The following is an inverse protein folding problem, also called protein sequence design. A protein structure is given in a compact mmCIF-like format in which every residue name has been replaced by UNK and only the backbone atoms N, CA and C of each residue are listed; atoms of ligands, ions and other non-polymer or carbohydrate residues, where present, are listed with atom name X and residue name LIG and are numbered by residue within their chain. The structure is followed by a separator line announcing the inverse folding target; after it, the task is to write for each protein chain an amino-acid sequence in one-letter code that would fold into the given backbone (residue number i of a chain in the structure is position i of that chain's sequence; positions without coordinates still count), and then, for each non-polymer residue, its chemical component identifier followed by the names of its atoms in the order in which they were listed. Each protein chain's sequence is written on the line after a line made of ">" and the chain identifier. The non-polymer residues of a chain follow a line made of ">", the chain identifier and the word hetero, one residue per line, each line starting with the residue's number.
data_IF_839942015954
#
_entry.id   IF_839942015954
#
_cell.length_a   1.000
_cell.length_b   1.000
_cell.length_c   1.000
_cell.angle_alpha   90.00
_cell.angle_beta   90.00
_cell.angle_gamma   90.00
#
_symmetry.space_group_name_H-M   'P 1'
#
loop_
_entity.id
_entity.type
_entity.pdbx_description
1 polymer ?
#
# COMPACT_ATOMS: atom_id res chain seq x y z
N UNK A 1 -2.57 -16.15 23.43
CA UNK A 1 -2.54 -16.28 21.65
C UNK A 1 -1.93 -18.02 21.67
N UNK A 2 -3.10 -18.17 20.72
CA UNK A 2 -3.14 -20.03 20.48
C UNK A 2 -2.38 -20.02 20.15
N UNK A 3 -1.90 -21.83 20.60
CA UNK A 3 -0.68 -22.38 20.32
C UNK A 3 -0.61 -22.79 18.92
N UNK A 4 -0.85 -23.02 17.61
CA UNK A 4 -0.63 -23.13 16.75
C UNK A 4 -0.21 -21.69 16.13
N UNK A 5 -0.73 -20.74 16.39
CA UNK A 5 0.16 -19.16 15.47
C UNK A 5 0.97 -18.66 16.43
N UNK A 6 1.56 -19.52 17.83
CA UNK A 6 2.75 -19.14 18.64
C UNK A 6 3.59 -20.15 17.73
N UNK A 7 3.70 -21.41 17.73
CA UNK A 7 4.07 -22.35 17.05
C UNK A 7 4.46 -21.77 15.13
N UNK A 8 3.77 -21.63 14.30
CA UNK A 8 3.71 -20.91 13.19
C UNK A 8 4.96 -19.33 13.32
N UNK A 9 4.51 -18.45 14.28
CA UNK A 9 5.58 -17.18 14.68
C UNK A 9 6.96 -17.87 14.97
N UNK A 10 7.11 -18.52 15.62
CA UNK A 10 8.24 -19.34 16.09
C UNK A 10 8.74 -20.00 15.13
N UNK A 11 8.15 -20.42 14.05
CA UNK A 11 9.00 -20.99 13.14
C UNK A 11 9.44 -20.35 11.51
N UNK A 12 8.69 -18.76 11.54
CA UNK A 12 9.04 -17.86 10.66
C UNK A 12 10.08 -17.15 11.01
N UNK A 13 10.01 -17.18 12.67
CA UNK A 13 11.52 -16.29 13.45
C UNK A 13 12.23 -17.15 13.05
N UNK A 14 12.72 -18.38 13.38
CA UNK A 14 13.83 -19.17 13.12
C UNK A 14 13.98 -19.36 11.58
N UNK A 15 13.21 -19.42 10.76
CA UNK A 15 13.51 -19.79 8.85
C UNK A 15 13.89 -18.12 8.69
N UNK A 16 13.20 -17.09 8.86
CA UNK A 16 13.21 -15.66 8.27
C UNK A 16 13.64 -14.54 9.04
N UNK A 17 14.67 -15.27 9.95
CA UNK A 17 15.31 -14.18 11.37
C UNK A 17 15.91 -13.23 10.84
N UNK A 18 16.74 -13.43 9.69
CA UNK A 18 17.17 -11.93 8.66
C UNK A 18 16.50 -11.15 8.02
N UNK A 19 15.25 -11.88 7.91
CA UNK A 19 13.72 -10.98 6.98
C UNK A 19 13.20 -10.08 8.08
N UNK A 20 13.81 -8.80 8.47
CA UNK A 20 12.73 -8.10 9.80
C UNK A 20 11.65 -7.76 9.25
N UNK A 21 11.54 -7.04 8.28
CA UNK A 21 10.26 -6.70 8.36
C UNK A 21 9.05 -8.00 7.43
N UNK A 22 9.73 -9.14 6.87
CA UNK A 22 8.83 -10.15 7.01
C UNK A 22 8.09 -10.80 8.27
N UNK A 23 9.24 -11.08 9.33
CA UNK A 23 8.73 -11.27 10.35
C UNK A 23 7.70 -10.68 11.58
N UNK A 24 7.99 -9.18 11.16
CA UNK A 24 7.52 -8.39 11.76
C UNK A 24 5.89 -7.84 11.43
N UNK A 25 6.06 -8.40 10.11
CA UNK A 25 4.45 -8.44 9.49
C UNK A 25 3.71 -9.52 9.34
N UNK A 26 4.36 -10.35 9.52
CA UNK A 26 3.22 -12.22 10.25
C UNK A 26 2.99 -11.82 11.62
N UNK A 27 4.26 -11.14 12.27
CA UNK A 27 3.66 -11.09 13.86
C UNK A 27 2.29 -10.21 14.19
N UNK A 28 2.71 -9.46 13.28
CA UNK A 28 1.11 -8.18 13.59
C UNK A 28 -0.17 -8.64 13.05
N UNK A 29 -0.13 -9.39 11.68
CA UNK A 29 -1.33 -10.02 11.14
C UNK A 29 -1.61 -11.07 11.96
N UNK A 30 -0.56 -12.37 12.08
CA UNK A 30 -1.43 -13.97 12.98
C UNK A 30 -1.79 -13.30 14.83
N UNK A 31 -1.22 -12.92 15.15
CA UNK A 31 -1.38 -12.08 16.81
C UNK A 31 -2.95 -11.66 16.54
N UNK A 32 -3.39 -11.27 15.58
CA UNK A 32 -4.96 -10.77 15.35
C UNK A 32 -5.85 -11.76 15.27
N UNK A 33 -5.68 -12.81 14.76
CA UNK A 33 -6.22 -14.43 14.41
C UNK A 33 -6.37 -15.26 15.59
N UNK A 34 -5.93 -14.81 16.66
CA UNK A 34 -6.01 -15.36 17.63
C UNK A 34 -7.85 -16.14 17.73
N UNK A 35 -8.94 -15.10 17.99
CA UNK A 35 -10.28 -15.12 18.35
C UNK A 35 -11.07 -16.32 17.06
N UNK A 36 -9.99 -16.25 15.94
CA UNK A 36 -10.67 -16.84 14.83
C UNK A 36 -10.35 -18.43 14.62
N UNK A 37 -8.95 -18.78 14.96
CA UNK A 37 -8.48 -19.83 15.28
C UNK A 37 -8.90 -20.80 15.94
N UNK A 38 -9.48 -20.10 17.20
CA UNK A 38 -10.01 -20.55 18.00
C UNK A 38 -11.23 -21.19 17.92
N UNK A 39 -12.44 -20.60 17.03
CA UNK A 39 -13.38 -20.93 16.76
C UNK A 39 -13.45 -21.81 14.88
N UNK A 40 -12.24 -22.18 14.63
CA UNK A 40 -12.22 -22.63 13.31
C UNK A 40 -10.77 -23.74 13.77
N UNK A 41 -10.99 -24.97 14.23
CA UNK A 41 -10.23 -25.73 14.59
C UNK A 41 -9.17 -26.99 13.28
N UNK A 42 -10.50 -26.48 12.09
CA UNK A 42 -9.52 -26.91 11.09
C UNK A 42 -8.90 -25.84 10.22
N UNK A 43 -8.73 -24.91 10.37
CA UNK A 43 -7.32 -24.00 10.02
C UNK A 43 -6.05 -24.86 10.01
N UNK A 44 -6.09 -24.97 11.84
CA UNK A 44 -5.07 -26.25 12.42
C UNK A 44 -4.72 -27.40 11.73
N UNK A 45 -5.83 -28.12 11.49
CA UNK A 45 -5.69 -29.41 10.60
C UNK A 45 -5.41 -29.25 9.65
N UNK A 46 -5.88 -27.99 8.72
CA UNK A 46 -4.92 -28.27 7.46
C UNK A 46 -3.86 -27.38 7.06
N UNK A 47 -3.04 -27.29 8.17
CA UNK A 47 -2.22 -25.95 8.35
C UNK A 47 -2.33 -25.17 8.04
N UNK A 48 -3.34 -24.43 7.84
CA UNK A 48 -3.83 -23.23 7.14
C UNK A 48 -2.65 -21.85 7.22
N UNK A 49 -2.37 -21.74 8.35
CA UNK A 49 -1.19 -20.40 8.53
C UNK A 49 -0.02 -21.02 8.57
N UNK A 50 0.49 -21.73 8.24
CA UNK A 50 1.81 -22.55 7.95
C UNK A 50 1.89 -22.21 6.55
N UNK A 51 1.06 -22.50 5.92
CA UNK A 51 0.83 -22.24 4.47
C UNK A 51 0.90 -20.70 3.67
N UNK A 52 0.20 -20.28 4.45
CA UNK A 52 -0.18 -18.96 4.41
C UNK A 52 0.70 -18.08 4.34
N UNK A 53 1.90 -18.00 5.26
CA UNK A 53 3.39 -17.12 5.58
C UNK A 53 4.23 -17.97 4.93
N UNK A 54 4.33 -18.95 3.58
CA UNK A 54 4.86 -19.27 2.54
C UNK A 54 5.17 -18.79 1.47
N UNK A 55 5.43 -18.27 0.65
CA UNK A 55 4.87 -18.00 -0.61
C UNK A 55 5.07 -19.03 -1.42
N UNK A 56 4.03 -19.39 -2.67
CA UNK A 56 3.96 -20.18 -3.53
C UNK A 56 4.74 -20.51 -4.46
N UNK A 57 5.73 -19.34 -5.02
CA UNK A 57 6.92 -18.95 -5.65
C UNK A 57 7.68 -17.63 -5.24
N UNK A 58 8.50 -17.67 -5.35
CA UNK A 58 9.80 -16.26 -5.29
C UNK A 58 10.66 -16.64 -6.63
N UNK A 59 10.80 -16.02 -7.38
CA UNK A 59 11.74 -15.44 -8.73
C UNK A 59 13.09 -14.42 -7.84
N UNK A 60 14.07 -14.71 -8.46
CA UNK A 60 15.48 -13.86 -8.14
C UNK A 60 16.07 -14.35 -9.71
N UNK A 61 16.29 -13.08 -10.07
CA UNK A 61 16.74 -13.35 -11.13
C UNK A 61 17.85 -11.56 -11.76
N UNK A 62 19.09 -12.13 -12.19
CA UNK A 62 19.61 -10.97 -12.81
C UNK A 62 19.33 -10.05 -13.83
N UNK A 63 19.38 -8.54 -13.54
CA UNK A 63 19.10 -7.80 -14.62
C UNK A 63 20.01 -6.85 -14.99
N UNK A 64 21.07 -7.12 -16.25
CA UNK A 64 22.09 -6.45 -16.65
C UNK A 64 21.40 -5.18 -18.01
N UNK A 65 21.43 -3.94 -17.24
CA UNK A 65 21.70 -2.99 -18.14
C UNK A 65 22.79 -1.94 -18.47
N UNK A 66 22.88 -1.03 -19.26
CA UNK A 66 24.04 -0.44 -19.37
C UNK A 66 23.56 1.26 -19.26
N UNK A 67 23.97 2.03 -18.82
CA UNK A 67 24.37 3.44 -18.67
C UNK A 67 24.65 4.36 -19.78
N UNK A 68 24.30 5.81 -19.69
CA UNK A 68 24.69 6.38 -21.19
C UNK A 68 25.89 6.75 -21.80
N UNK A 69 27.04 6.25 -20.32
CA UNK A 69 28.27 5.79 -20.87
C UNK A 69 28.36 4.18 -21.81
N UNK A 70 27.85 3.65 -22.24
CA UNK A 70 27.81 2.75 -22.19
C UNK A 70 28.46 1.87 -20.96
N UNK A 71 28.35 1.88 -19.82
CA UNK A 71 29.22 1.03 -19.28
C UNK A 71 28.02 -0.02 -18.04
N UNK A 72 28.65 -1.30 -18.20
CA UNK A 72 27.38 -2.95 -17.91
C UNK A 72 27.23 -2.28 -16.42
N UNK A 73 25.96 -2.77 -16.12
CA UNK A 73 25.49 -2.64 -14.41
C UNK A 73 24.63 -3.52 -13.85
N UNK A 74 24.59 -4.17 -13.03
CA UNK A 74 23.34 -5.38 -12.59
C UNK A 74 23.03 -5.24 -11.11
N UNK A 75 22.04 -5.67 -11.30
CA UNK A 75 21.02 -5.55 -10.30
C UNK A 75 20.45 -6.97 -10.45
N UNK A 76 19.86 -7.13 -9.30
CA UNK A 76 19.31 -8.45 -8.87
C UNK A 76 17.37 -7.51 -8.87
N UNK A 77 16.78 -8.44 -9.71
CA UNK A 77 15.44 -8.68 -9.46
C UNK A 77 14.51 -9.64 -8.97
N UNK A 78 13.25 -9.61 -8.51
CA UNK A 78 12.54 -9.86 -7.77
C UNK A 78 10.71 -10.27 -8.26
N UNK A 79 10.56 -11.69 -8.35
CA UNK A 79 8.87 -11.41 -7.87
C UNK A 79 8.31 -12.54 -7.06
N UNK A 80 7.71 -12.09 -6.50
CA UNK A 80 6.50 -13.47 -5.15
C UNK A 80 5.38 -13.05 -5.74
N UNK A 81 5.06 -14.24 -6.19
CA UNK A 81 3.65 -15.09 -5.99
C UNK A 81 3.53 -15.41 -4.73
N UNK A 82 2.71 -14.89 -3.86
CA UNK A 82 2.55 -15.12 -2.87
C UNK A 82 1.56 -16.23 -2.10
N UNK A 83 -0.22 -15.69 -2.95
CA UNK A 83 -0.69 -16.86 -3.06
C UNK A 83 -1.87 -16.01 -3.71
N UNK A 84 -2.37 -17.46 -4.45
CA UNK A 84 -2.96 -17.21 -5.32
C UNK A 84 -4.99 -17.69 -5.51
N UNK A 85 -5.20 -18.34 -4.12
CA UNK A 85 -6.03 -18.64 -3.90
C UNK A 85 -7.65 -18.61 -4.27
N UNK A 86 -7.77 -16.78 -4.38
CA UNK A 86 -8.92 -16.04 -4.79
C UNK A 86 -8.63 -15.49 -6.05
N UNK A 87 -7.14 -15.48 -6.80
CA UNK A 87 -7.38 -14.79 -8.10
C UNK A 87 -5.59 -14.87 -8.85
N UNK A 88 -5.45 -14.22 -10.00
CA UNK A 88 -3.99 -13.88 -10.21
C UNK A 88 -2.97 -13.19 -8.93
N UNK A 89 -2.23 -13.36 -9.17
CA UNK A 89 -1.26 -12.50 -8.51
C UNK A 89 -0.91 -11.40 -8.25
N UNK A 90 -1.27 -10.72 -7.91
CA UNK A 90 -1.50 -8.52 -7.94
C UNK A 90 -0.50 -7.78 -7.06
N UNK A 91 0.54 -7.10 -7.08
CA UNK A 91 1.02 -6.01 -6.86
C UNK A 91 2.14 -5.57 -7.43
N UNK A 92 2.44 -4.70 -6.40
CA UNK A 92 3.72 -3.27 -7.08
C UNK A 92 4.75 -3.35 -7.53
N UNK A 93 5.60 -3.09 -8.19
CA UNK A 93 7.28 -3.24 -8.48
C UNK A 93 7.87 -2.14 -7.72
N UNK A 94 8.82 -2.26 -6.99
CA UNK A 94 9.65 -1.33 -5.80
C UNK A 94 10.84 -1.20 -6.63
N UNK A 95 11.28 -0.15 -7.04
CA UNK A 95 12.89 -0.01 -7.20
C UNK A 95 13.28 1.13 -5.84
N UNK A 96 14.15 0.26 -5.12
CA UNK A 96 15.15 1.22 -4.49
C UNK A 96 15.87 0.42 -3.88
N UNK A 97 17.37 0.84 -3.71
CA UNK A 97 18.39 0.47 -3.59
C UNK A 97 18.47 -0.88 -2.42
N UNK A 98 17.25 -0.91 -1.07
CA UNK A 98 17.35 -1.59 -0.12
C UNK A 98 16.40 -2.75 -0.31
N UNK A 99 16.25 -3.04 -1.86
CA UNK A 99 15.09 -3.54 -2.22
C UNK A 99 15.99 -5.18 -1.73
N UNK A 100 15.53 -6.58 -1.18
CA UNK A 100 15.57 -7.47 -1.05
C UNK A 100 14.60 -8.57 -0.88
N UNK A 101 14.79 -9.96 -0.50
CA UNK A 101 13.77 -10.46 -0.26
C UNK A 101 12.96 -10.73 0.73
N UNK A 102 13.44 -10.39 1.91
CA UNK A 102 12.19 -10.10 3.11
C UNK A 102 11.69 -8.67 2.76
N UNK A 103 12.33 -7.58 2.23
CA UNK A 103 11.21 -6.76 1.52
C UNK A 103 9.73 -7.05 0.86
N UNK A 104 10.18 -7.89 -0.22
CA UNK A 104 9.45 -8.31 -1.26
C UNK A 104 8.38 -9.28 -0.54
N UNK A 105 8.95 -10.38 0.51
CA UNK A 105 7.87 -10.85 0.83
C UNK A 105 6.44 -10.29 1.83
N UNK A 106 7.75 -9.58 2.68
CA UNK A 106 6.32 -8.21 3.79
C UNK A 106 5.53 -8.10 2.54
N UNK A 107 5.97 -7.16 1.77
CA UNK A 107 4.81 -6.62 1.24
C UNK A 107 4.12 -7.42 0.28
N UNK A 108 4.30 -9.00 -0.26
CA UNK A 108 3.50 -9.92 -0.76
C UNK A 108 3.03 -10.61 0.05
N UNK A 109 3.09 -10.55 0.99
CA UNK A 109 2.24 -11.38 2.48
C UNK A 109 0.82 -9.87 2.68
N UNK A 110 1.66 -8.54 3.27
CA UNK A 110 0.44 -7.77 3.42
C UNK A 110 -0.35 -7.62 2.35
N UNK A 111 0.01 -7.96 0.74
CA UNK A 111 -1.18 -7.92 -0.28
C UNK A 111 -1.89 -8.73 -0.83
N UNK A 112 -1.91 -10.25 0.01
CA UNK A 112 -3.11 -10.94 0.21
C UNK A 112 -4.24 -10.41 0.95
N UNK A 113 -3.89 -9.81 2.12
CA UNK A 113 -4.65 -9.14 2.95
C UNK A 113 -5.93 -8.11 2.41
N UNK A 114 -4.72 -7.14 2.09
CA UNK A 114 -5.20 -5.83 1.14
C UNK A 114 -6.38 -6.35 0.01
N UNK A 115 -5.55 -7.33 -1.21
CA UNK A 115 -6.59 -7.87 -2.12
C UNK A 115 -7.65 -8.22 -1.95
N UNK A 116 -7.60 -9.27 -0.91
CA UNK A 116 -8.89 -10.00 -0.32
C UNK A 116 -10.03 -8.97 -0.08
N UNK A 117 -9.60 -7.20 0.93
CA UNK A 117 -10.62 -6.72 1.18
C UNK A 117 -11.44 -6.19 0.25
N UNK A 118 -10.81 -5.92 -1.03
CA UNK A 118 -11.06 -5.19 -2.21
C UNK A 118 -12.65 -5.82 -2.47
N UNK A 119 -12.54 -7.34 -1.92
CA UNK A 119 -13.83 -7.90 -2.97
C UNK A 119 -13.47 -8.09 -4.20
N UNK A 120 -12.21 -8.24 -5.14
CA UNK A 120 -12.28 -8.40 -6.23
C UNK A 120 -11.20 -9.60 -6.53
N UNK A 121 -11.51 -10.44 -7.16
CA UNK A 121 -10.50 -11.69 -7.73
C UNK A 121 -9.18 -11.31 -7.69
N UNK A 122 -8.42 -10.81 -7.30
CA UNK A 122 -6.99 -11.12 -6.85
C UNK A 122 -6.20 -11.48 -6.36
N UNK A 123 -4.91 -12.33 -6.45
CA UNK A 123 -4.26 -12.84 -5.22
C UNK A 123 -3.31 -11.94 -4.58
N UNK A 124 -2.50 -12.23 -3.92
CA UNK A 124 -1.17 -11.62 -3.67
C UNK A 124 0.17 -11.81 -4.59
N UNK A 125 0.83 -11.07 -4.52
CA UNK A 125 2.10 -10.67 -5.05
C UNK A 125 3.08 -9.52 -4.91
N UNK A 126 4.20 -9.31 -4.97
CA UNK A 126 5.10 -8.48 -5.16
C UNK A 126 6.05 -8.74 -6.25
N UNK A 127 6.72 -7.60 -6.03
CA UNK A 127 8.09 -7.70 -6.95
C UNK A 127 8.84 -6.07 -6.99
N UNK A 128 9.89 -6.61 -7.45
CA UNK A 128 11.09 -4.84 -6.97
C UNK A 128 12.49 -5.44 -7.56
N UNK A 129 13.67 -4.58 -7.19
CA UNK A 129 14.67 -4.82 -7.71
C UNK A 129 15.73 -3.49 -6.75
N UNK A 130 16.63 -4.23 -6.40
CA UNK A 130 18.23 -3.43 -5.74
C UNK A 130 18.30 -1.73 -6.45
N UNK A 131 17.36 -1.51 -7.58
CA UNK A 131 17.69 -0.51 -8.41
C UNK A 131 17.86 0.83 -7.70
N UNK A 132 17.84 1.85 -8.02
CA UNK A 132 17.96 3.08 -7.98
C UNK A 132 17.52 4.36 -8.80
N UNK A 133 16.46 4.63 -8.70
CA UNK A 133 15.80 5.21 -10.51
C UNK A 133 16.83 6.74 -9.83
N UNK A 134 16.90 7.24 -8.83
CA UNK A 134 17.36 8.50 -8.25
C UNK A 134 18.79 9.34 -9.50
N UNK A 135 18.36 10.02 -10.02
CA UNK A 135 19.49 10.53 -10.61
C UNK A 135 19.97 9.91 -12.14
N UNK A 136 19.12 8.69 -12.13
CA UNK A 136 19.11 7.95 -13.67
C UNK A 136 18.08 8.70 -14.90
N UNK A 137 18.76 8.86 -15.96
CA UNK A 137 18.16 9.32 -16.99
C UNK A 137 16.52 8.48 -17.34
N UNK A 138 15.97 8.97 -18.23
CA UNK A 138 14.74 8.48 -18.40
C UNK A 138 15.25 6.80 -19.72
N UNK A 139 16.07 7.39 -20.25
CA UNK A 139 16.62 6.18 -21.40
C UNK A 139 17.41 5.03 -20.64
N UNK A 140 18.00 5.38 -19.45
CA UNK A 140 18.96 4.44 -18.61
C UNK A 140 17.62 3.79 -17.84
N UNK A 141 16.42 4.47 -17.28
CA UNK A 141 15.50 3.97 -16.41
C UNK A 141 14.74 2.93 -17.19
N UNK A 142 14.19 2.97 -18.79
CA UNK A 142 14.21 2.38 -19.84
C UNK A 142 14.80 1.32 -20.36
N UNK A 143 15.91 1.27 -20.47
CA UNK A 143 17.12 -0.14 -20.25
C UNK A 143 17.10 -0.85 -19.20
N UNK A 144 16.90 -0.25 -18.11
CA UNK A 144 16.76 -1.32 -16.96
C UNK A 144 15.45 -2.23 -16.84
N UNK A 145 14.17 -1.29 -17.14
CA UNK A 145 13.05 -1.75 -17.29
C UNK A 145 12.42 -3.12 -18.19
N UNK A 146 12.92 -2.73 -19.59
CA UNK A 146 13.44 -3.62 -20.93
C UNK A 146 14.05 -5.25 -19.97
N UNK A 147 15.35 -4.82 -19.69
CA UNK A 147 16.11 -5.73 -19.31
C UNK A 147 15.36 -6.80 -18.07
N UNK A 148 14.84 -5.91 -17.16
CA UNK A 148 14.07 -6.88 -16.02
C UNK A 148 12.78 -7.10 -16.85
N UNK A 149 12.12 -7.08 -17.34
CA UNK A 149 10.72 -7.35 -18.50
C UNK A 149 11.26 -8.61 -18.94
N UNK A 150 12.36 -8.54 -19.66
CA UNK A 150 13.57 -10.05 -20.54
C UNK A 150 13.63 -10.93 -19.50
N UNK A 151 13.81 -11.00 -18.60
CA UNK A 151 13.92 -11.95 -17.36
C UNK A 151 12.66 -11.95 -16.83
N UNK A 152 11.33 -11.53 -16.30
CA UNK A 152 10.43 -11.76 -16.16
C UNK A 152 8.87 -11.92 -16.64
N UNK A 153 9.03 -12.05 -18.10
CA UNK A 153 7.99 -11.70 -18.93
C UNK A 153 7.28 -13.76 -19.13
N UNK A 154 7.92 -14.22 -18.84
CA UNK A 154 7.78 -15.70 -18.71
C UNK A 154 6.60 -15.91 -17.66
N UNK A 155 6.96 -15.45 -16.81
CA UNK A 155 5.58 -15.84 -15.14
C UNK A 155 4.91 -14.97 -14.74
N UNK A 156 4.66 -14.08 -15.78
CA UNK A 156 3.49 -13.06 -15.35
C UNK A 156 2.56 -12.89 -16.96
N UNK A 157 0.96 -12.74 -16.91
CA UNK A 157 0.32 -12.61 -17.76
C UNK A 157 -1.46 -12.39 -17.10
N UNK A 158 -1.75 -11.72 -18.04
CA UNK A 158 -3.43 -11.25 -17.24
C UNK A 158 -3.92 -12.43 -16.72
N UNK A 159 -4.05 -13.29 -16.61
CA UNK A 159 -4.60 -14.51 -15.83
C UNK A 159 -3.77 -15.27 -14.90
N UNK A 160 -2.53 -14.82 -14.86
CA UNK A 160 -1.21 -15.91 -14.07
C UNK A 160 -1.30 -14.52 -12.90
N UNK A 161 -0.31 -13.35 -13.49
CA UNK A 161 0.56 -12.30 -12.39
C UNK A 161 0.22 -11.14 -13.24
N UNK A 162 -0.31 -10.01 -12.31
CA UNK A 162 -0.38 -8.68 -12.67
C UNK A 162 0.33 -7.84 -11.83
N UNK A 163 1.60 -7.77 -12.46
CA UNK A 163 2.63 -6.46 -11.87
C UNK A 163 1.71 -5.39 -11.79
N UNK A 164 1.69 -4.16 -10.48
CA UNK A 164 2.06 -2.88 -11.00
C UNK A 164 2.61 -2.01 -11.37
N UNK A 165 2.23 -0.51 -11.56
CA UNK A 165 3.25 0.12 -12.57
C UNK A 165 3.86 -0.16 -13.90
N UNK A 166 3.72 0.67 -14.68
CA UNK A 166 4.39 0.04 -15.83
C UNK A 166 5.42 0.02 -16.20
N UNK A 167 6.02 -1.01 -16.28
CA UNK A 167 7.29 -0.92 -16.27
C UNK A 167 7.54 -1.72 -17.45
N UNK A 168 7.35 -1.67 -18.41
CA UNK A 168 8.09 -2.29 -19.54
C UNK A 168 6.69 -3.04 -20.50
N UNK A 169 5.78 -2.70 -20.47
CA UNK A 169 5.09 -3.17 -20.86
C UNK A 169 5.00 -3.36 -22.68
N UNK A 170 5.91 -2.47 -23.13
CA UNK A 170 6.26 -2.60 -24.47
C UNK A 170 6.98 -4.10 -24.82
N UNK A 171 7.93 -3.79 -23.67
CA UNK A 171 9.21 -5.09 -23.67
C UNK A 171 8.16 -6.29 -23.59
N UNK A 172 7.45 -6.43 -22.80
CA UNK A 172 6.58 -7.33 -22.88
C UNK A 172 5.57 -8.27 -23.55
N UNK A 173 4.99 -6.93 -24.90
CA UNK A 173 4.39 -7.14 -25.46
C UNK A 173 5.25 -8.15 -26.57
N UNK A 174 6.29 -7.24 -27.25
CA UNK A 174 7.61 -7.27 -28.04
C UNK A 174 8.05 -8.95 -27.99
N UNK A 175 8.18 -9.03 -26.57
CA UNK A 175 8.51 -10.83 -26.66
C UNK A 175 7.25 -11.45 -26.43
N UNK A 176 6.14 -11.54 -25.69
CA UNK A 176 4.78 -12.31 -26.31
C UNK A 176 4.79 -12.00 -27.44
N UNK A 177 4.54 -11.52 -28.59
CA UNK A 177 4.30 -11.23 -29.79
C UNK A 177 3.12 -11.15 -30.15
N UNK A 178 2.38 -10.65 -28.87
CA UNK A 178 0.71 -10.41 -28.99
C UNK A 178 0.45 -8.83 -28.21
N UNK A 179 -0.47 -8.51 -28.19
CA UNK A 179 -1.43 -7.17 -27.35
C UNK A 179 -2.12 -8.02 -25.97
N UNK A 180 -1.39 -8.47 -25.47
CA UNK A 180 -1.87 -8.46 -23.83
C UNK A 180 -1.95 -7.37 -23.20
N UNK A 181 -3.57 -6.47 -22.92
CA UNK A 181 -3.38 -5.50 -22.31
C UNK A 181 -3.87 -5.16 -20.84
N UNK A 182 -4.74 -6.38 -20.43
CA UNK A 182 -4.51 -6.83 -18.57
C UNK A 182 -3.08 -7.45 -17.85
N UNK A 183 -1.95 -7.39 -19.02
CA UNK A 183 -0.88 -8.28 -17.83
C UNK A 183 -0.16 -6.84 -16.83
N UNK A 184 -0.23 -6.00 -17.58
CA UNK A 184 0.81 -5.05 -16.30
C UNK A 184 -0.65 -3.48 -16.20
N UNK A 185 -0.57 -2.78 -14.83
CA UNK A 185 -1.62 -2.13 -14.69
C UNK A 185 -0.85 -0.71 -14.20
N UNK A 186 -1.55 0.49 -14.23
CA UNK A 186 -0.72 2.08 -14.09
C UNK A 186 -0.08 2.17 -15.37
N UNK A 187 -0.80 1.75 -16.58
CA UNK A 187 -0.38 2.03 -18.22
C UNK A 187 -0.46 3.39 -18.18
N UNK A 188 -0.26 3.95 -19.51
CA UNK A 188 -0.19 5.67 -19.81
C UNK A 188 -1.87 5.33 -20.33
N UNK A 189 -2.63 6.32 -20.64
CA UNK A 189 -4.33 6.11 -20.91
C UNK A 189 -4.24 5.61 -22.68
N UNK A 190 -3.15 5.92 -23.13
CA UNK A 190 -3.31 6.15 -24.76
C UNK A 190 -2.90 4.64 -24.83
N UNK A 191 -2.57 3.32 -24.01
CA UNK A 191 -2.23 1.89 -24.20
C UNK A 191 -3.14 1.36 -23.14
N UNK A 192 -4.03 1.49 -22.90
CA UNK A 192 -5.18 0.88 -22.28
C UNK A 192 -4.81 0.76 -20.72
N UNK A 193 -4.42 1.82 -20.09
CA UNK A 193 -4.67 2.99 -18.49
C UNK A 193 -5.83 3.20 -18.13
N UNK A 194 -6.10 3.23 -17.11
CA UNK A 194 -7.87 3.70 -16.10
C UNK A 194 -7.09 5.32 -15.69
N UNK A 195 -8.43 5.76 -15.93
CA UNK A 195 -8.23 7.09 -15.37
C UNK A 195 -8.08 6.78 -13.73
N UNK A 196 -8.12 8.58 -12.72
CA UNK A 196 -7.87 8.32 -11.55
C UNK A 196 -7.01 6.92 -11.24
N UNK A 197 -6.04 6.83 -11.77
CA UNK A 197 -5.07 5.61 -11.20
C UNK A 197 -3.94 6.14 -10.14
N UNK A 198 -3.14 7.69 -10.67
CA UNK A 198 -2.29 8.02 -10.32
C UNK A 198 -3.15 8.50 -8.87
N UNK A 199 -4.17 8.53 -8.38
CA UNK A 199 -4.92 9.40 -6.98
C UNK A 199 -5.21 7.93 -6.22
N UNK A 200 -5.21 7.12 -6.60
CA UNK A 200 -6.64 6.48 -6.22
C UNK A 200 -6.22 5.75 -4.72
N UNK A 201 -4.69 5.88 -4.35
CA UNK A 201 -4.22 5.45 -2.75
C UNK A 201 -5.14 6.29 -2.06
N UNK A 202 -4.65 7.76 -2.04
CA UNK A 202 -4.89 8.96 -1.79
C UNK A 202 -6.22 9.09 -1.49
N UNK A 203 -7.26 8.99 -2.98
CA UNK A 203 -8.71 9.34 -2.58
C UNK A 203 -9.18 8.46 -1.63
N UNK A 204 -8.61 7.01 -2.07
CA UNK A 204 -9.36 5.69 -1.26
C UNK A 204 -9.22 5.84 0.30
N UNK A 205 -8.20 6.16 1.06
CA UNK A 205 -7.33 6.87 1.84
C UNK A 205 -8.66 7.66 2.65
N UNK A 206 -8.70 8.81 2.23
CA UNK A 206 -9.87 9.78 2.32
C UNK A 206 -10.97 9.48 2.43
N UNK A 207 -11.74 8.27 1.55
CA UNK A 207 -13.07 7.73 1.20
C UNK A 207 -12.83 6.50 2.51
N UNK A 208 -12.09 6.15 2.92
CA UNK A 208 -11.82 5.34 4.24
C UNK A 208 -12.11 6.02 5.64
N UNK A 209 -11.25 7.09 5.75
CA UNK A 209 -11.76 8.29 6.45
C UNK A 209 -12.90 8.46 7.03
N UNK A 210 -13.84 9.22 5.81
CA UNK A 210 -14.98 9.33 5.58
C UNK A 210 -15.55 8.87 6.46
N UNK A 211 -15.81 7.19 6.23
CA UNK A 211 -16.68 6.07 7.26
C UNK A 211 -16.40 5.81 8.21
N UNK A 212 -14.95 5.64 8.58
CA UNK A 212 -14.27 6.28 10.19
C UNK A 212 -15.25 7.64 10.89
N UNK A 213 -15.38 8.27 10.16
CA UNK A 213 -15.85 9.98 11.00
C UNK A 213 -17.23 9.67 10.86
N UNK A 214 -17.86 9.21 9.91
CA UNK A 214 -19.51 8.82 9.41
C UNK A 214 -19.94 7.69 11.19
N UNK A 215 -18.86 6.70 11.39
CA UNK A 215 -18.98 6.11 12.27
C UNK A 215 -19.12 6.55 13.35
N UNK A 216 -18.31 7.95 13.53
CA UNK A 216 -18.23 8.09 15.10
C UNK A 216 -19.49 9.65 15.13
N UNK A 217 -20.22 9.75 13.88
CA UNK A 217 -21.65 10.89 13.90
C UNK A 217 -20.37 12.22 13.52
N UNK A 218 -19.42 12.09 12.86
CA UNK A 218 -18.22 13.72 12.90
C UNK A 218 -18.62 13.74 10.75
N UNK A 219 -18.54 14.47 10.77
CA UNK A 219 -17.77 14.92 8.86
C UNK A 219 -16.49 15.28 8.64
N UNK A 220 -16.33 14.88 7.66
CA UNK A 220 -14.85 15.55 6.89
C UNK A 220 -14.42 17.45 7.00
N UNK A 221 -15.46 17.89 6.79
CA UNK A 221 -15.38 18.69 6.39
C UNK A 221 -14.97 19.76 7.58
N UNK A 222 -13.82 20.85 7.48
CA UNK A 222 -13.64 21.46 8.47
C UNK A 222 -12.60 20.66 9.21
N UNK A 223 -12.42 19.78 9.13
CA UNK A 223 -10.96 18.84 9.36
C UNK A 223 -9.78 19.23 9.39
N UNK A 224 -8.79 18.87 9.89
CA UNK A 224 -7.42 19.40 10.02
C UNK A 224 -6.54 18.07 9.47
N UNK A 225 -6.00 17.68 8.81
CA UNK A 225 -4.69 16.54 8.19
C UNK A 225 -3.69 16.58 8.51
N UNK A 226 -2.63 16.37 9.53
CA UNK A 226 -1.35 15.92 9.41
C UNK A 226 -0.82 14.96 8.75
N UNK A 227 -0.41 15.18 7.40
CA UNK A 227 -0.03 14.12 6.57
C UNK A 227 1.81 14.66 6.61
N UNK A 228 2.56 12.75 5.93
CA UNK A 228 3.70 12.96 5.83
C UNK A 228 3.84 12.50 4.26
N UNK A 229 4.91 13.04 3.77
CA UNK A 229 4.74 12.45 2.28
C UNK A 229 4.62 13.95 2.02
N UNK A 230 4.91 13.75 0.10
CA UNK A 230 4.41 14.95 -1.15
C UNK A 230 4.46 13.96 -2.31
N UNK A 231 4.40 12.81 -2.39
CA UNK A 231 4.27 11.81 -3.38
C UNK A 231 3.19 11.83 -3.95
N UNK A 232 2.99 10.67 -4.56
CA UNK A 232 1.48 10.47 -5.26
C UNK A 232 -0.05 10.53 -4.52
N UNK A 233 0.47 9.33 -3.23
CA UNK A 233 -0.51 9.03 -2.34
C UNK A 233 -0.79 10.78 -1.70
N UNK A 234 0.31 10.89 -0.98
CA UNK A 234 0.04 12.91 -0.39
C UNK A 234 -0.39 13.54 -1.49
N UNK A 235 -0.49 13.59 -2.64
CA UNK A 235 -1.12 15.00 -3.32
C UNK A 235 -2.07 14.25 -3.48
N UNK A 236 -2.85 12.98 -3.61
CA UNK A 236 -3.88 12.54 -3.78
C UNK A 236 -5.06 12.77 -2.66
N UNK A 237 -4.40 12.58 -1.21
CA UNK A 237 -5.25 13.04 -0.28
C UNK A 237 -5.50 14.57 -0.20
N UNK A 238 -4.43 15.34 -0.99
CA UNK A 238 -5.37 17.10 -0.88
C UNK A 238 -5.75 16.74 -1.65
N UNK A 239 -5.58 16.56 -2.95
CA UNK A 239 -6.58 16.78 -3.84
C UNK A 239 -8.17 16.51 -3.37
N UNK A 240 -8.30 15.35 -2.65
CA UNK A 240 -9.81 14.79 -2.32
C UNK A 240 -9.99 15.35 -1.13
N UNK A 241 -8.82 15.06 0.04
CA UNK A 241 -9.23 16.58 1.21
C UNK A 241 -9.72 17.73 0.89
N UNK A 242 -9.47 18.46 -0.04
CA UNK A 242 -9.65 19.70 -0.40
C UNK A 242 -11.58 19.70 -0.96
N UNK A 243 -11.61 18.48 -1.74
CA UNK A 243 -12.75 18.95 -2.39
C UNK A 243 -13.83 18.09 -1.49
N UNK A 244 -13.78 18.01 -0.31
CA UNK A 244 -14.55 17.49 0.68
C UNK A 244 -14.15 18.36 1.60
N UNK A 245 -14.07 19.47 1.35
CA UNK A 245 -14.13 20.75 2.78
C UNK A 245 -12.99 20.40 3.80
N UNK A 246 -11.90 19.43 4.21
CA UNK A 246 -10.61 19.22 4.47
C UNK A 246 -9.23 19.45 4.59
N UNK A 247 -8.48 20.17 5.33
CA UNK A 247 -7.61 20.70 5.15
C UNK A 247 -6.32 19.87 5.49
N UNK A 248 -5.26 19.75 4.30
CA UNK A 248 -3.61 18.95 4.66
C UNK A 248 -2.69 19.84 4.99
N UNK A 249 -2.65 20.54 6.02
CA UNK A 249 -1.98 21.21 6.94
C UNK A 249 -0.49 20.87 6.95
N UNK A 250 0.20 19.53 6.50
CA UNK A 250 1.76 19.33 6.47
C UNK A 250 2.10 18.68 5.68
N UNK A 251 3.37 18.47 5.06
CA UNK A 251 4.11 17.81 4.12
C UNK A 251 5.42 17.56 4.37
N UNK A 252 6.23 16.30 4.23
CA UNK A 252 7.27 16.09 4.95
C UNK A 252 7.67 15.43 3.60
N UNK A 253 9.15 15.82 3.81
CA UNK A 253 10.34 15.28 2.84
C UNK A 253 11.68 14.59 3.77
N UNK A 254 12.29 14.41 2.96
CA UNK A 254 13.70 13.62 4.05
C UNK A 254 14.64 15.17 4.28
N UNK A 255 14.13 16.20 3.67
CA UNK A 255 14.74 17.46 4.48
C UNK A 255 14.14 18.07 5.56
N UNK A 256 12.80 17.45 6.20
CA UNK A 256 12.14 18.06 6.96
C UNK A 256 10.29 18.19 6.84
N UNK A 257 9.72 18.51 7.31
CA UNK A 257 8.56 18.94 6.74
C UNK A 257 8.11 20.77 6.85
N UNK A 258 6.85 20.94 6.32
CA UNK A 258 6.47 22.09 6.40
C UNK A 258 5.11 22.38 7.11
N UNK A 259 4.79 23.09 8.01
CA UNK A 259 3.28 23.57 8.51
C UNK A 259 2.60 24.84 7.49
N UNK A 260 1.37 24.26 7.32
CA UNK A 260 0.59 25.19 6.60
C UNK A 260 -0.74 25.27 6.97
N UNK A 261 -1.02 26.47 8.06
CA UNK A 261 -1.86 26.24 8.50
C UNK A 261 -3.19 26.30 7.74
N UNK A 262 -3.26 27.25 6.65
CA UNK A 262 -4.12 27.27 5.82
C UNK A 262 -4.60 25.98 4.96
N UNK A 263 -3.68 25.07 4.84
CA UNK A 263 -3.42 23.86 4.13
C UNK A 263 -3.16 23.88 2.59
N UNK A 264 -3.40 22.44 2.03
CA UNK A 264 -3.08 22.76 0.75
C UNK A 264 -4.84 22.67 -0.27
N UNK A 265 -4.78 24.26 0.16
CA UNK A 265 -6.42 24.63 -0.36
C UNK A 265 -7.17 25.26 -1.23
N UNK A 266 -5.33 25.61 -2.20
CA UNK A 266 -6.16 25.95 -3.60
C UNK A 266 -5.37 24.90 -4.72
N UNK A 267 -6.01 25.12 -5.49
CA UNK A 267 -5.90 24.23 -7.46
C UNK A 267 -4.19 24.20 -7.20
N UNK A 268 -3.51 26.19 -6.77
CA UNK A 268 -2.00 26.10 -7.03
C UNK A 268 -0.87 25.59 -6.55
N UNK A 269 -1.86 25.01 -5.01
CA UNK A 269 -0.75 23.86 -4.23
C UNK A 269 -0.87 22.68 -4.58
N UNK A 270 -1.96 22.21 -4.92
CA UNK A 270 -2.41 21.07 -5.35
C UNK A 270 -1.53 20.46 -6.66
N UNK A 271 -1.41 21.63 -7.46
CA UNK A 271 -0.42 20.99 -8.85
C UNK A 271 0.70 21.66 -8.77
N UNK A 272 1.08 22.11 -7.50
CA UNK A 272 2.89 22.54 -7.03
C UNK A 272 3.04 21.07 -6.41
N UNK A 273 2.36 20.50 -6.11
CA UNK A 273 2.75 19.30 -5.66
C UNK A 273 3.82 18.37 -6.78
N UNK A 274 2.38 18.22 -8.19
CA UNK A 274 3.40 17.75 -9.27
C UNK A 274 4.63 18.00 -10.00
N UNK A 275 4.60 18.98 -9.49
CA UNK A 275 5.46 20.22 -10.04
C UNK A 275 6.92 20.03 -9.11
N UNK A 276 6.37 19.59 -7.80
CA UNK A 276 8.48 19.59 -7.11
C UNK A 276 8.44 17.86 -7.49
N UNK A 277 7.55 17.30 -7.67
CA UNK A 277 7.84 15.56 -7.58
C UNK A 277 8.23 15.47 -9.13
N UNK A 278 7.90 16.40 -10.34
CA UNK A 278 8.86 16.15 -11.78
C UNK A 278 10.26 16.63 -11.58
N UNK A 279 10.62 17.43 -10.71
CA UNK A 279 11.95 18.64 -10.40
C UNK A 279 12.73 17.63 -9.96
N UNK A 280 12.45 16.21 -9.47
CA UNK A 280 13.48 15.26 -9.04
C UNK A 280 14.66 15.63 -7.49
N UNK A 281 14.32 16.88 -7.33
CA UNK A 281 15.31 17.47 -6.15
C UNK A 281 14.71 16.93 -4.65
N UNK A 282 13.33 16.20 -4.51
CA UNK A 282 13.19 14.97 -3.25
C UNK A 282 13.04 16.52 -2.35
N UNK A 283 12.72 17.91 -2.24
CA UNK A 283 12.96 18.67 -1.20
C UNK A 283 11.53 19.41 -0.86
N UNK A 284 11.08 18.90 0.35
CA UNK A 284 9.73 19.85 0.59
C UNK A 284 9.93 21.32 1.03
N UNK A 285 11.09 21.40 1.38
CA UNK A 285 11.57 23.04 1.44
C UNK A 285 11.13 23.90 0.04
N UNK A 286 10.55 23.23 -0.39
CA UNK A 286 10.23 24.19 -1.87
C UNK A 286 9.25 24.55 -2.36
N UNK A 287 8.12 24.11 -1.33
CA UNK A 287 6.81 24.18 -0.89
C UNK A 287 7.01 25.62 -0.04
N UNK A 288 7.63 25.28 1.35
CA UNK A 288 7.64 26.33 2.26
C UNK A 288 8.36 28.18 1.53
N UNK A 289 9.21 27.82 0.20
CA UNK A 289 9.68 29.30 0.13
C UNK A 289 8.78 29.42 -1.08
N UNK A 290 7.81 28.74 -1.74
CA UNK A 290 7.07 28.82 -2.57
C UNK A 290 5.82 29.78 -1.98
N UNK A 291 5.65 29.53 -1.30
CA UNK A 291 4.32 29.70 -0.21
C UNK A 291 4.76 30.30 0.92
N UNK A 292 5.48 30.75 1.22
CA UNK A 292 5.70 31.62 2.56
C UNK A 292 5.31 30.89 3.76
N UNK A 293 5.21 29.70 4.07
CA UNK A 293 4.76 28.53 5.42
C UNK A 293 6.02 28.25 5.81
N UNK A 294 5.88 28.06 6.87
CA UNK A 294 6.91 27.07 8.01
C UNK A 294 7.27 26.46 7.51
N UNK A 295 8.68 25.58 7.64
CA UNK A 295 9.48 25.02 7.19
C UNK A 295 10.30 24.36 8.52
N UNK A 296 10.45 23.11 8.80
CA UNK A 296 11.14 22.80 10.14
C UNK A 296 12.20 21.39 9.62
N UNK A 297 13.27 22.00 9.58
CA UNK A 297 14.60 21.10 8.77
C UNK A 297 14.98 20.08 9.61
N UNK A 298 15.02 18.63 9.06
CA UNK A 298 15.52 17.44 9.52
C UNK A 298 14.10 16.83 10.79
N UNK A 299 12.79 17.09 10.77
CA UNK A 299 12.04 17.24 11.57
C UNK A 299 10.84 16.68 11.08
N UNK A 300 10.31 15.70 11.63
CA UNK A 300 8.58 15.06 11.55
C UNK A 300 7.39 15.83 12.01
N UNK A 301 6.50 15.61 11.19
CA UNK A 301 4.60 16.36 11.90
C UNK A 301 3.87 15.73 12.86
N UNK A 302 4.65 14.84 13.77
CA UNK A 302 3.64 13.95 14.39
C UNK A 302 3.63 15.26 16.00
N UNK A 303 3.84 15.85 16.02
CA UNK A 303 3.75 16.67 17.27
C UNK A 303 2.69 17.92 16.75
N UNK A 304 2.58 18.24 15.39
CA UNK A 304 1.21 19.52 14.82
C UNK A 304 0.06 18.82 15.29
N UNK A 305 -0.61 19.69 16.37
CA UNK A 305 -2.41 19.89 16.36
C UNK A 305 -2.97 19.31 15.07
N UNK A 306 -3.85 18.18 15.03
CA UNK A 306 -4.06 18.21 13.93
C UNK A 306 -5.58 17.22 14.14
N UNK A 307 -6.70 17.40 13.71
CA UNK A 307 -7.75 16.35 14.28
C UNK A 307 -7.59 14.82 13.67
N UNK A 308 -6.25 14.60 12.75
CA UNK A 308 -6.56 13.52 11.89
C UNK A 308 -4.90 13.74 11.45
N UNK A 309 -4.24 12.53 11.87
CA UNK A 309 -2.92 12.10 11.56
C UNK A 309 -2.87 10.73 10.12
N UNK A 310 -2.21 11.22 9.44
CA UNK A 310 -2.17 10.22 8.22
C UNK A 310 -0.25 10.22 7.67
N UNK A 311 0.07 9.05 8.38
CA UNK A 311 1.51 8.59 7.53
C UNK A 311 1.30 8.38 6.21
N UNK A 312 1.62 8.90 5.33
CA UNK A 312 1.68 8.35 3.94
C UNK A 312 3.39 8.67 2.99
N UNK A 313 3.83 8.16 4.07
CA UNK A 313 5.73 8.70 3.36
C UNK A 313 6.32 7.36 3.13
N UNK A 314 6.50 6.47 4.15
CA UNK A 314 7.42 4.70 3.82
C UNK A 314 7.19 4.37 5.24
N UNK A 315 7.88 3.20 5.17
CA UNK A 315 7.27 2.17 6.35
C UNK A 315 8.55 2.52 7.83
N UNK A 316 7.64 2.14 9.16
CA UNK A 316 8.55 2.18 10.25
C UNK A 316 8.80 3.92 9.99
N UNK A 317 8.02 4.39 9.67
CA UNK A 317 8.12 6.37 9.49
C UNK A 317 7.38 6.51 10.94
N UNK A 318 6.82 6.12 11.81
CA UNK A 318 6.10 6.03 13.35
C UNK A 318 7.07 4.91 13.85
N UNK A 319 7.80 5.28 14.73
CA UNK A 319 8.30 4.74 15.91
C UNK A 319 7.24 4.53 17.50
N UNK A 320 8.29 4.24 18.49
CA UNK A 320 7.36 4.87 20.22
C UNK A 320 7.58 6.14 20.37
N UNK A 321 8.67 6.91 19.94
CA UNK A 321 9.34 8.26 20.30
C UNK A 321 7.89 9.02 19.50
N UNK A 322 7.88 8.68 18.12
CA UNK A 322 6.84 9.32 17.17
C UNK A 322 5.67 8.67 17.64
N UNK A 323 5.14 8.01 18.18
CA UNK A 323 3.66 7.34 18.75
C UNK A 323 3.37 8.43 19.87
N UNK A 324 4.28 8.44 21.09
CA UNK A 324 3.82 9.29 21.75
C UNK A 324 4.00 10.83 21.44
N UNK A 325 4.55 11.69 20.24
CA UNK A 325 4.01 12.65 20.22
C UNK A 325 2.70 13.34 19.45
N UNK A 326 2.19 11.82 18.71
CA UNK A 326 1.09 11.72 18.14
C UNK A 326 -0.31 11.46 19.19
N UNK A 327 -0.33 11.12 20.01
CA UNK A 327 -0.69 10.80 21.89
C UNK A 327 -0.81 12.11 21.73
N UNK A 328 0.00 12.80 22.26
CA UNK A 328 -0.24 14.10 22.84
C UNK A 328 -0.21 15.22 22.49
N UNK A 329 -0.37 15.00 20.83
CA UNK A 329 -0.68 16.50 19.95
C UNK A 329 -2.42 16.63 19.61
N UNK A 330 -3.41 15.50 20.12
CA UNK A 330 -4.77 15.73 20.35
C UNK A 330 -5.64 15.17 19.34
N UNK A 331 -4.67 14.47 18.43
CA UNK A 331 -5.78 13.81 17.37
C UNK A 331 -6.69 12.89 17.70
N UNK A 332 -7.77 12.87 17.14
CA UNK A 332 -8.84 11.77 17.46
C UNK A 332 -8.50 10.56 16.34
N UNK A 333 -7.99 10.43 15.14
CA UNK A 333 -7.67 9.85 14.52
C UNK A 333 -6.17 9.41 13.89
N UNK A 334 -6.34 7.85 13.72
CA UNK A 334 -4.82 7.95 12.96
C UNK A 334 -5.09 6.60 11.79
N UNK A 335 -4.98 7.24 10.72
CA UNK A 335 -5.08 7.03 9.52
C UNK A 335 -4.08 6.25 9.01
N UNK A 336 -3.07 4.96 8.87
CA UNK A 336 -2.24 4.64 8.03
C UNK A 336 -2.59 4.51 6.07
N UNK A 337 -1.78 5.21 5.94
CA UNK A 337 -1.56 5.52 4.37
C UNK A 337 -0.18 4.82 3.50
N UNK A 338 0.82 4.83 4.02
CA UNK A 338 1.86 4.08 3.61
C UNK A 338 2.15 2.26 4.34
N UNK A 339 2.03 1.62 3.67
CA UNK A 339 2.56 0.19 4.18
C UNK A 339 3.56 0.23 5.63
N UNK A 340 2.94 -0.61 6.43
CA UNK A 340 3.49 -0.98 7.58
C UNK A 340 4.44 0.43 7.71
N UNK A 341 3.71 1.66 8.13
CA UNK A 341 4.16 2.92 8.54
C UNK A 341 4.69 3.18 10.06
N UNK A 342 3.98 2.30 10.51
CA UNK A 342 4.25 1.91 12.44
C UNK A 342 4.81 0.63 12.48
N UNK A 343 5.94 0.52 13.49
CA UNK A 343 6.51 -0.34 14.11
C UNK A 343 5.26 -0.88 15.12
N UNK A 344 5.15 -2.35 15.38
CA UNK A 344 4.38 -2.92 16.20
C UNK A 344 4.22 -2.59 17.36
N UNK A 345 5.10 -2.49 18.19
CA UNK A 345 5.39 -1.41 19.81
C UNK A 345 4.50 -0.46 19.58
N UNK A 346 4.64 0.65 18.74
CA UNK A 346 4.06 2.08 18.33
C UNK A 346 2.42 2.02 17.65
N UNK A 347 2.19 0.90 16.93
CA UNK A 347 0.76 0.75 16.95
C UNK A 347 0.05 0.11 18.08
N UNK A 348 0.48 -1.03 18.74
CA UNK A 348 -0.15 -1.32 20.09
C UNK A 348 -0.29 0.11 20.84
N UNK A 349 0.83 0.72 21.37
CA UNK A 349 0.43 1.83 22.08
C UNK A 349 -0.33 2.70 21.51
N UNK A 350 -0.71 3.22 20.38
CA UNK A 350 -1.50 3.59 19.77
C UNK A 350 -2.86 3.49 20.19
N UNK A 351 -3.13 2.00 19.55
CA UNK A 351 -4.39 1.03 20.15
C UNK A 351 -5.33 1.44 21.00
N UNK A 352 -3.90 1.64 21.99
CA UNK A 352 -4.34 1.38 23.71
C UNK A 352 -4.67 2.76 24.13
N UNK A 353 -4.55 4.16 23.23
CA UNK A 353 -5.02 5.81 23.42
C UNK A 353 -6.66 5.77 23.92
N UNK A 354 -6.97 5.87 24.88
CA UNK A 354 -8.43 5.92 25.07
C UNK A 354 -9.36 6.82 24.04
N UNK A 355 -8.99 7.48 23.58
CA UNK A 355 -9.64 8.29 22.33
C UNK A 355 -8.62 8.23 21.03
N UNK A 356 -8.11 7.85 20.67
CA UNK A 356 -7.67 7.51 19.10
C UNK A 356 -8.35 6.07 18.55
N UNK A 357 -8.90 6.74 17.35
CA UNK A 357 -9.11 5.26 16.38
C UNK A 357 -8.12 5.28 15.56
N UNK A 358 -7.73 3.81 15.48
CA UNK A 358 -6.49 3.56 14.35
C UNK A 358 -7.08 2.73 13.29
N UNK A 359 -6.81 3.04 12.51
CA UNK A 359 -7.05 2.84 11.09
C UNK A 359 -5.92 2.03 10.34
N UNK A 360 -5.87 0.70 9.70
CA UNK A 360 -4.63 -0.43 9.25
C UNK A 360 -4.21 0.41 7.99
N UNK A 361 -3.10 0.23 7.12
CA UNK A 361 -2.56 0.17 6.05
C UNK A 361 -3.40 -0.33 5.02
N UNK A 362 -3.31 -1.84 5.19
CA UNK A 362 -3.59 -2.57 4.41
C UNK A 362 -5.13 -2.35 3.81
N UNK A 363 -6.06 -1.80 4.77
CA UNK A 363 -7.76 -1.20 4.13
C UNK A 363 -7.25 -0.13 3.98
N UNK A 364 -6.89 0.93 4.74
CA UNK A 364 -6.86 1.96 4.07
C UNK A 364 -6.29 2.38 3.04
N UNK A 365 -5.51 1.89 2.09
CA UNK A 365 -4.64 2.49 0.99
C UNK A 365 -4.96 1.17 -0.17
N UNK A 366 -6.03 0.33 0.01
CA UNK A 366 -6.28 -0.41 -0.93
C UNK A 366 -6.70 0.40 -2.20
N UNK A 367 -7.09 1.53 -2.21
CA UNK A 367 -7.49 2.14 -3.26
C UNK A 367 -6.45 2.01 -4.36
N UNK A 368 -5.43 2.08 -4.83
CA UNK A 368 -4.92 2.03 -5.32
C UNK A 368 -4.37 0.67 -6.36
N UNK A 369 -4.79 -0.50 -5.35
CA UNK A 369 -4.99 -2.28 -6.44
C UNK A 369 -6.27 -2.56 -6.47
N UNK A 370 -7.34 -1.91 -6.09
CA UNK A 370 -8.59 -1.71 -6.67
C UNK A 370 -8.47 -0.94 -7.55
N UNK A 371 -8.23 0.12 -8.21
CA UNK A 371 -8.33 0.81 -9.48
C UNK A 371 -7.33 0.07 -10.50
N UNK A 372 -6.32 -0.24 -10.05
CA UNK A 372 -5.91 -1.57 -10.36
C UNK A 372 -6.25 -2.59 -11.07
N UNK A 373 -7.14 -3.47 -10.27
CA UNK A 373 -8.17 -4.25 -10.91
C UNK A 373 -9.19 -3.91 -11.88
N UNK A 374 -9.91 -2.75 -11.44
CA UNK A 374 -10.68 -2.41 -12.23
C UNK A 374 -10.02 -1.95 -13.82
N UNK A 375 -8.80 -1.47 -13.40
CA UNK A 375 -7.80 -0.97 -14.90
C UNK A 375 -7.57 -2.39 -15.86
N UNK A 376 -7.68 -4.03 -15.10
CA UNK A 376 -7.64 -4.86 -15.59
C UNK A 376 -9.10 -5.55 -16.13
N UNK A 377 -10.11 -4.82 -15.70
CA UNK A 377 -11.66 -5.51 -15.78
C UNK A 377 -11.78 -4.37 -16.86
N UNK A 378 -11.48 -3.08 -17.47
CA UNK A 378 -11.40 -2.54 -18.25
C UNK A 378 -11.07 -2.98 -19.68
N UNK A 379 -9.79 -4.01 -19.26
CA UNK A 379 -8.70 -4.32 -20.88
C UNK A 379 -9.37 -5.43 -20.52
N UNK A 380 -10.26 -5.97 -19.86
CA UNK A 380 -10.68 -7.46 -19.98
C UNK A 380 -12.11 -6.87 -21.45
N UNK A 381 -12.79 -6.10 -20.88
CA UNK A 381 -13.97 -5.72 -21.75
C UNK A 381 -13.56 -4.64 -22.86
N UNK A 382 -12.27 -4.73 -22.92
CA UNK A 382 -11.59 -3.85 -24.31
C UNK A 382 -12.50 -2.52 -24.22
N UNK A 383 -12.96 -1.52 -22.89
CA UNK A 383 -13.45 -0.33 -22.93
C UNK A 383 -12.68 0.64 -21.84
N UNK A 384 -13.32 1.60 -21.92
CA UNK A 384 -12.51 2.79 -21.01
C UNK A 384 -13.21 3.49 -20.09
N UNK A 385 -13.40 3.31 -18.80
CA UNK A 385 -14.60 3.82 -18.12
C UNK A 385 -14.08 5.87 -17.78
N UNK A 386 -15.44 6.38 -17.65
CA UNK A 386 -14.71 7.36 -17.53
C UNK A 386 -14.22 8.13 -15.64
N UNK A 387 -14.14 9.28 -15.10
CA UNK A 387 -13.60 9.61 -13.98
C UNK A 387 -14.59 8.95 -13.05
N UNK A 388 -15.58 9.81 -13.21
CA UNK A 388 -16.90 9.59 -12.26
C UNK A 388 -17.32 8.12 -12.18
N UNK A 389 -17.43 7.08 -12.67
CA UNK A 389 -17.32 5.62 -13.00
C UNK A 389 -16.54 5.10 -12.17
N UNK A 390 -14.91 5.22 -12.45
CA UNK A 390 -13.72 4.70 -12.10
C UNK A 390 -13.83 5.65 -10.35
N UNK A 391 -13.90 6.67 -9.80
CA UNK A 391 -13.84 7.12 -8.80
C UNK A 391 -14.74 6.83 -8.09
N UNK A 392 -16.55 6.74 -8.81
CA UNK A 392 -17.64 6.20 -8.17
C UNK A 392 -17.57 4.53 -7.58
N UNK A 393 -16.96 3.63 -8.08
CA UNK A 393 -16.39 2.53 -7.83
C UNK A 393 -15.83 2.56 -7.16
N UNK A 394 -14.52 3.21 -6.60
CA UNK A 394 -13.40 3.62 -5.63
C UNK A 394 -14.12 3.98 -4.12
N UNK A 395 -15.19 4.54 -4.65
CA UNK A 395 -15.69 5.19 -3.07
C UNK A 395 -16.64 3.53 -2.78
N UNK A 396 -16.98 3.33 -3.49
CA UNK A 396 -18.17 2.29 -3.06
C UNK A 396 -17.19 0.60 -2.63
N UNK A 397 -16.36 0.46 -3.19
CA UNK A 397 -15.25 -0.53 -2.26
C UNK A 397 -14.61 0.13 -1.12
N UNK A 398 -14.27 1.02 -0.71
CA UNK A 398 -13.61 1.46 0.24
C UNK A 398 -14.60 1.81 1.20
N UNK A 399 -15.98 1.88 1.17
CA UNK A 399 -16.99 2.30 2.05
C UNK A 399 -17.71 0.27 2.43
N UNK A 400 -17.18 -0.52 1.56
CA UNK A 400 -17.19 -1.53 1.52
C UNK A 400 -16.51 -2.34 2.68
N UNK A 401 -15.15 -2.22 2.12
CA UNK A 401 -13.59 -2.30 3.11
C UNK A 401 -13.61 -1.57 4.24
N UNK A 402 -14.38 -1.14 4.23
CA UNK A 402 -14.39 -0.20 5.85
C UNK A 402 -15.29 -1.01 6.77
N UNK A 403 -16.55 -1.42 6.20
CA UNK A 403 -18.17 -2.37 6.51
C UNK A 403 -17.86 -3.49 7.33
N UNK A 404 -16.67 -4.04 6.15
CA UNK A 404 -16.45 -5.53 6.78
C UNK A 404 -15.41 -5.43 7.34
N UNK A 405 -14.50 -4.81 7.66
CA UNK A 405 -13.53 -4.92 8.62
C UNK A 405 -14.45 -4.91 10.37
N UNK A 406 -15.17 -3.39 9.89
CA UNK A 406 -16.34 -3.61 11.26
C UNK A 406 -16.59 -4.46 11.65
N UNK A 407 -17.79 -5.12 10.79
CA UNK A 407 -18.16 -6.07 11.01
C UNK A 407 -17.14 -7.77 11.64
N UNK A 408 -16.02 -7.53 11.16
CA UNK A 408 -15.37 -8.68 11.29
C UNK A 408 -14.60 -8.78 12.59
N UNK A 409 -14.45 -7.27 13.29
CA UNK A 409 -14.49 -7.16 14.16
C UNK A 409 -14.76 -7.31 15.52
N UNK A 410 -16.59 -7.05 15.08
CA UNK A 410 -17.82 -6.85 16.36
C UNK A 410 -17.76 -8.77 16.22
N UNK A 411 -18.32 -9.58 14.74
CA UNK A 411 -17.99 -10.85 15.80
C UNK A 411 -17.22 -11.56 16.23
N UNK A 412 -16.06 -11.19 16.41
CA UNK A 412 -15.06 -11.64 17.41
C UNK A 412 -14.82 -11.17 18.60
N UNK A 413 -15.99 -9.96 18.60
CA UNK A 413 -15.83 -9.45 20.08
C UNK A 413 -14.90 -8.08 20.21
N UNK A 414 -14.11 -7.76 19.33
CA UNK A 414 -13.06 -7.03 19.75
C UNK A 414 -13.52 -5.53 19.20
N UNK A 415 -15.23 -5.32 19.29
CA UNK A 415 -15.61 -3.72 19.23
C UNK A 415 -14.78 -3.30 17.71
N UNK A 416 -14.50 -1.79 18.33
CA UNK A 416 -14.59 -1.30 16.84
C UNK A 416 -13.00 -1.18 16.55
N UNK A 417 -12.57 -2.29 16.66
CA UNK A 417 -10.84 -2.96 16.23
C UNK A 417 -10.62 -2.77 14.93
N UNK A 418 -10.33 -2.05 14.08
CA UNK A 418 -10.01 -1.89 12.48
C UNK A 418 -9.11 -2.39 12.21
N UNK A 419 -7.91 -2.74 13.10
CA UNK A 419 -6.83 -3.06 12.92
C UNK A 419 -7.12 -4.60 12.52
N UNK A 420 -7.38 -5.43 13.79
CA UNK A 420 -7.75 -6.27 13.68
C UNK A 420 -8.88 -7.09 13.05
N UNK A 421 -10.15 -6.43 12.97
CA UNK A 421 -10.85 -6.26 11.67
C UNK A 421 -10.55 -6.56 10.35
N UNK A 422 -10.17 -5.49 9.97
CA UNK A 422 -9.35 -5.68 8.27
C UNK A 422 -8.19 -7.33 8.89
N UNK A 423 -7.43 -7.49 9.52
CA UNK A 423 -6.86 -8.59 9.02
C UNK A 423 -8.11 -9.97 9.01
N UNK A 424 -8.99 -9.71 10.18
CA UNK A 424 -9.59 -11.04 10.25
C UNK A 424 -10.38 -11.14 8.64
N UNK A 425 -11.37 -9.89 8.65
CA UNK A 425 -12.11 -10.00 7.35
C UNK A 425 -11.10 -10.58 5.88
N UNK A 426 -9.58 -9.67 5.81
CA UNK A 426 -8.89 -10.11 4.73
C UNK A 426 -8.74 -11.61 4.63
N UNK A 427 -8.44 -12.44 5.51
CA UNK A 427 -8.04 -13.71 6.19
C UNK A 427 -8.75 -14.72 5.99
N UNK A 428 -10.63 -14.32 6.31
CA UNK A 428 -11.68 -15.52 6.27
C UNK A 428 -11.24 -16.18 4.52
N UNK A 429 -11.59 -14.67 3.63
CA UNK A 429 -11.96 -15.03 2.48
C UNK A 429 -10.72 -15.93 1.90
N UNK A 430 -9.85 -15.58 2.18
CA UNK A 430 -8.84 -16.67 1.26
C UNK A 430 -8.65 -18.04 2.21
N UNK A 431 -8.36 -17.65 3.28
CA UNK A 431 -9.32 -19.04 4.27
C UNK A 431 -9.53 -20.09 3.58
N UNK A 432 -11.09 -19.48 3.48
CA UNK A 432 -12.01 -20.45 2.62
C UNK A 432 -11.55 -20.75 1.72
N UNK A 433 -10.70 -19.80 0.76
CA UNK A 433 -10.82 -20.21 -1.01
C UNK A 433 -9.40 -21.49 -0.97
N UNK A 434 -8.34 -21.59 0.54
CA UNK A 434 -7.52 -22.28 0.29
C UNK A 434 -8.00 -23.34 0.84
N UNK A 435 -9.21 -23.70 1.35
CA UNK A 435 -9.98 -25.02 2.52
C UNK A 435 -10.55 -25.61 1.22
N UNK A 436 -11.33 -24.58 0.13
CA UNK A 436 -12.31 -25.04 -0.65
C UNK A 436 -11.19 -26.10 -1.70
N UNK A 437 -10.03 -25.40 -2.08
CA UNK A 437 -9.54 -26.05 -3.27
C UNK A 437 -8.34 -26.74 -2.97
N UNK A 438 -8.07 -27.23 -1.53
CA UNK A 438 -7.44 -28.38 -1.36
C UNK A 438 -5.93 -28.15 -0.89
N UNK A 439 -5.17 -29.21 -0.63
CA UNK A 439 -3.53 -29.45 -0.73
C UNK A 439 -3.08 -29.36 -2.09
N UNK A 440 -2.68 -28.32 -3.03
CA UNK A 440 -2.13 -28.35 -4.19
C UNK A 440 -0.81 -27.52 -4.23
#
# INVERSE_FOLDING_TARGET
>A
MNAYIESVIETVRKKHGNEPEFVQTVEEVLSSLDPVVEKHPEYEAADLLGRMVEPERMFTFRVVWTDDAGKPHTNIGYRCQFNGAIGPYKGGLRFQPNVYPGIIKFLGFEQIFKNSLTGLPIGGGKGGADFDPAGKSDAEIMRFCQSFMTALYRYIGPDIDVPAGDMGVGQYRRLKGCFENGVLTGKGLSYGGSLARPEATGYGAVYYLQEVLKHEGESIEGKTIAAAGFGNVTWGICKKAKQLGAKVITLSGPDGYVYDPDGVSTDEKVEYLLEMRSSGRNKVKDYADKFGVEFHAGEKPWGVKADIIMPSAMQNDVNMEQAKKIAACGAKYYIEVANMPTTNDALKFLMEQPNLIVAPSKAVNAGGVGVSAMEMSQNSERLSWTVDEVDGQLKKMMENIHRVSAEAAEEYGLGYNLVAGANIAGFKKVAEAMLEQGLF
#
